data_IF_984791307708
#
_entry.id   IF_984791307708
#
_cell.length_a   1.000
_cell.length_b   1.000
_cell.length_c   1.000
_cell.angle_alpha   90.00
_cell.angle_beta   90.00
_cell.angle_gamma   90.00
#
_symmetry.space_group_name_H-M   'P 1'
#
loop_
_entity.id
_entity.type
_entity.pdbx_description
1 polymer ?
#
# COMPACT_ATOMS: atom_id res chain seq x y z
N UNK A 1 9.37 15.28 -2.52
CA UNK A 1 9.44 14.32 -3.15
C UNK A 1 9.60 13.90 -4.34
N UNK A 2 10.33 12.80 -4.64
CA UNK A 2 11.15 12.55 -5.78
C UNK A 2 10.47 13.10 -7.12
N UNK A 3 10.64 14.38 -7.81
CA UNK A 3 10.24 14.71 -8.51
C UNK A 3 10.22 13.69 -9.61
N UNK A 4 9.24 13.03 -10.34
CA UNK A 4 9.13 12.16 -11.59
C UNK A 4 8.20 11.24 -11.28
N UNK A 5 6.57 11.19 -12.16
CA UNK A 5 5.61 10.31 -12.72
C UNK A 5 5.35 9.44 -10.83
N UNK A 6 3.39 9.83 -11.39
CA UNK A 6 2.57 9.06 -10.00
C UNK A 6 2.80 7.83 -10.99
N UNK A 7 2.31 6.81 -9.57
CA UNK A 7 1.98 5.61 -10.44
C UNK A 7 0.99 5.47 -11.04
N UNK A 8 0.87 5.01 -12.23
CA UNK A 8 -0.34 4.77 -13.34
C UNK A 8 -1.51 4.38 -12.42
N UNK A 9 -0.91 3.35 -11.89
CA UNK A 9 -2.73 3.00 -10.87
C UNK A 9 -2.96 3.84 -9.98
N UNK A 10 -2.03 4.38 -9.18
CA UNK A 10 -3.15 5.99 -8.36
C UNK A 10 -3.20 6.87 -9.15
N UNK A 11 -3.02 7.17 -10.27
CA UNK A 11 -3.32 8.54 -11.08
C UNK A 11 -3.97 8.26 -12.41
N UNK A 12 -4.62 7.40 -12.64
CA UNK A 12 -5.56 7.00 -13.70
C UNK A 12 -6.36 8.21 -14.15
N UNK A 13 -6.72 9.00 -13.29
CA UNK A 13 -7.10 10.12 -13.53
C UNK A 13 -6.90 11.84 -12.71
N UNK A 14 -7.48 12.64 -12.85
CA UNK A 14 -6.91 13.95 -11.72
C UNK A 14 -7.43 13.73 -10.13
N UNK A 15 -8.52 12.93 -10.62
CA UNK A 15 -9.49 12.74 -9.08
C UNK A 15 -8.20 11.81 -8.48
N UNK A 16 -8.07 10.88 -8.80
CA UNK A 16 -7.13 9.61 -8.28
C UNK A 16 -6.00 10.66 -8.27
N UNK A 17 -5.56 11.10 -8.80
CA UNK A 17 -3.69 11.83 -8.98
C UNK A 17 -4.01 12.94 -7.49
N UNK A 18 -4.84 13.71 -7.20
CA UNK A 18 -4.96 14.36 -6.30
C UNK A 18 -4.95 13.52 -4.91
N UNK A 19 -6.08 12.94 -4.92
CA UNK A 19 -5.96 12.53 -3.64
C UNK A 19 -5.05 11.03 -2.96
N UNK A 20 -4.43 10.82 -4.11
CA UNK A 20 -3.37 10.07 -4.00
C UNK A 20 -2.22 10.93 -2.84
N UNK A 21 -1.62 12.17 -3.90
CA UNK A 21 -1.48 13.16 -3.14
C UNK A 21 -1.25 13.59 -1.77
N UNK A 22 -2.67 13.86 -1.79
CA UNK A 22 -3.33 14.69 -0.53
C UNK A 22 -3.17 13.42 0.67
N UNK A 23 -3.28 12.36 0.22
CA UNK A 23 -2.69 11.33 1.68
C UNK A 23 -1.80 11.28 1.92
N UNK A 24 -0.28 11.63 1.36
CA UNK A 24 0.95 11.80 1.81
C UNK A 24 1.36 13.68 2.21
N UNK A 25 0.22 14.32 1.50
CA UNK A 25 1.14 15.86 1.74
C UNK A 25 0.17 16.09 3.12
N UNK A 26 -1.13 16.09 3.12
CA UNK A 26 -2.36 16.22 4.29
C UNK A 26 -2.89 15.40 5.02
N UNK A 27 -2.25 13.81 4.85
CA UNK A 27 -2.93 13.04 6.14
C UNK A 27 -1.66 12.52 7.11
N UNK A 28 -0.77 12.57 6.65
CA UNK A 28 0.49 12.02 7.05
C UNK A 28 1.44 13.05 7.52
N UNK A 29 1.57 13.38 8.90
CA UNK A 29 2.46 14.28 9.47
C UNK A 29 3.79 14.09 9.56
N UNK A 30 3.90 12.87 10.13
CA UNK A 30 5.08 12.17 10.61
C UNK A 30 6.14 12.14 9.02
N UNK A 31 7.06 12.67 8.87
CA UNK A 31 8.09 12.34 7.93
C UNK A 31 8.64 10.85 7.92
N UNK A 32 8.21 10.39 8.60
CA UNK A 32 9.26 8.91 8.47
C UNK A 32 7.52 7.69 8.45
N UNK A 33 6.67 8.16 8.48
CA UNK A 33 5.76 7.32 8.21
C UNK A 33 5.70 7.82 6.46
N UNK A 34 5.39 9.07 6.40
CA UNK A 34 4.89 9.42 5.13
C UNK A 34 5.78 8.34 4.15
N UNK A 35 7.26 8.81 4.27
CA UNK A 35 8.51 8.31 3.31
C UNK A 35 8.21 6.44 3.49
N UNK A 36 7.63 5.50 4.70
CA UNK A 36 7.73 4.41 4.63
C UNK A 36 6.22 4.02 3.71
N UNK A 37 5.03 4.83 3.75
CA UNK A 37 3.83 4.52 2.97
C UNK A 37 3.60 4.88 1.65
N UNK A 38 4.40 6.19 1.20
CA UNK A 38 5.32 6.12 0.02
C UNK A 38 5.61 5.06 -0.94
N UNK A 39 7.16 4.65 -0.05
CA UNK A 39 7.83 4.10 -0.68
C UNK A 39 6.51 2.56 -0.79
N UNK A 40 6.01 2.17 0.29
CA UNK A 40 4.51 0.86 0.50
C UNK A 40 4.18 0.82 -1.00
N UNK A 41 3.38 2.51 -1.31
CA UNK A 41 2.41 2.39 -2.15
C UNK A 41 3.06 2.37 -4.16
N UNK A 42 4.57 2.81 -4.06
CA UNK A 42 5.35 2.34 -4.70
C UNK A 42 6.02 1.15 -5.19
N UNK A 43 6.28 0.46 -4.40
CA UNK A 43 6.85 -1.15 -4.34
C UNK A 43 5.25 -2.15 -4.99
N UNK A 44 4.07 -1.45 -4.29
CA UNK A 44 2.96 -2.16 -4.39
C UNK A 44 2.70 -1.97 -5.66
N UNK A 45 2.35 -0.24 -6.70
CA UNK A 45 2.11 -0.11 -7.78
C UNK A 45 2.98 -1.17 -8.79
N UNK A 46 4.33 -1.28 -8.53
CA UNK A 46 4.97 -1.75 -9.62
C UNK A 46 4.91 -3.26 -9.84
N UNK A 47 4.28 -3.80 -8.73
CA UNK A 47 4.14 -5.28 -8.45
C UNK A 47 3.03 -5.14 -9.05
N UNK A 48 1.84 -4.30 -9.09
CA UNK A 48 0.63 -4.97 -10.02
C UNK A 48 0.80 -4.93 -11.30
N UNK A 49 1.62 -3.62 -12.12
CA UNK A 49 2.04 -3.52 -12.73
C UNK A 49 2.61 -4.77 -13.36
N UNK A 50 3.77 -6.14 -12.83
CA UNK A 50 4.16 -6.84 -13.24
C UNK A 50 3.01 -8.26 -12.78
N UNK A 51 2.07 -7.55 -12.45
CA UNK A 51 0.76 -8.70 -12.09
C UNK A 51 0.05 -8.45 -13.82
N UNK A 52 -0.06 -7.42 -14.39
CA UNK A 52 -1.10 -7.15 -15.20
C UNK A 52 -2.19 -6.28 -14.87
N UNK A 53 -2.47 -5.95 -13.29
CA UNK A 53 -3.13 -5.01 -12.74
C UNK A 53 -2.99 -3.81 -12.99
N UNK A 54 -3.80 -3.37 -14.08
CA UNK A 54 -3.89 -1.51 -14.41
C UNK A 54 -4.75 -0.61 -13.99
N UNK A 55 -5.91 -1.62 -13.60
CA UNK A 55 -6.70 -0.61 -12.66
C UNK A 55 -7.11 -0.81 -11.35
N UNK A 56 -7.25 0.12 -10.59
CA UNK A 56 -7.37 0.21 -8.82
C UNK A 56 -8.83 -0.84 -8.74
N UNK A 57 -9.22 -0.68 -10.11
CA UNK A 57 -11.02 -1.69 -9.13
C UNK A 57 -10.70 -3.11 -9.66
N UNK A 58 -10.19 -3.55 -10.64
CA UNK A 58 -9.02 -5.07 -10.63
C UNK A 58 -8.21 -5.58 -9.41
N UNK A 59 -8.10 -4.94 -8.55
CA UNK A 59 -7.42 -5.22 -6.99
C UNK A 59 -8.62 -5.73 -6.26
N UNK A 60 -8.09 -7.38 -6.28
CA UNK A 60 -9.24 -7.87 -5.23
C UNK A 60 -8.27 -7.95 -4.03
N UNK A 61 -8.94 -8.76 -3.00
CA UNK A 61 -8.00 -9.12 -1.76
C UNK A 61 -7.24 -10.10 -1.95
N UNK A 62 -7.21 -10.76 -2.81
CA UNK A 62 -6.45 -12.15 -3.39
C UNK A 62 -5.00 -11.61 -3.69
N UNK A 63 -4.88 -10.07 -4.54
CA UNK A 63 -3.89 -10.00 -5.15
C UNK A 63 -3.30 -9.12 -3.71
N UNK A 64 -3.67 -8.71 -2.93
CA UNK A 64 -3.40 -7.34 -1.78
C UNK A 64 -2.54 -8.71 -0.92
N UNK A 65 -2.74 -9.74 -0.51
CA UNK A 65 -2.60 -11.41 0.26
C UNK A 65 -1.28 -11.55 -0.58
N UNK A 66 -1.69 -12.06 -1.33
CA UNK A 66 0.21 -12.46 -2.73
C UNK A 66 1.09 -11.53 -2.33
N UNK A 67 0.76 -10.35 -2.34
CA UNK A 67 1.88 -9.15 -2.89
C UNK A 67 2.76 -9.10 -1.21
N UNK A 68 1.25 -9.32 -0.08
CA UNK A 68 2.39 -9.32 1.20
C UNK A 68 3.03 -10.66 1.26
N UNK A 69 2.25 -11.45 0.86
CA UNK A 69 3.03 -13.40 0.91
C UNK A 69 4.57 -13.33 0.35
N UNK A 70 4.49 -12.44 -0.66
CA UNK A 70 5.77 -12.06 -1.80
C UNK A 70 6.88 -11.12 -0.72
N UNK A 71 5.92 -10.27 0.13
CA UNK A 71 6.70 -9.43 1.09
C UNK A 71 7.69 -10.40 2.29
N UNK A 72 6.95 -11.20 2.80
CA UNK A 72 7.33 -12.06 3.78
C UNK A 72 8.66 -12.51 3.36
N UNK A 73 8.75 -13.08 2.21
CA UNK A 73 9.89 -14.10 1.92
C UNK A 73 11.14 -13.15 1.99
N UNK A 74 11.26 -11.93 2.15
CA UNK A 74 12.36 -10.46 1.68
C UNK A 74 12.42 -9.33 2.92
N UNK A 75 11.25 -9.35 4.05
CA UNK A 75 11.10 -8.47 4.36
C UNK A 75 10.97 -9.32 6.14
N UNK A 76 11.38 -8.33 7.20
CA UNK A 76 11.01 -8.61 8.65
C UNK A 76 9.64 -8.14 8.88
N UNK A 77 9.24 -9.04 9.66
CA UNK A 77 7.36 -9.05 10.13
C UNK A 77 7.41 -7.92 10.40
N UNK A 78 8.25 -6.71 11.21
CA UNK A 78 7.57 -5.42 11.63
C UNK A 78 7.54 -4.60 10.25
N UNK A 79 8.77 -4.95 9.51
CA UNK A 79 8.45 -4.10 7.77
C UNK A 79 6.99 -4.37 6.91
N UNK A 80 7.18 -5.83 6.89
CA UNK A 80 5.77 -6.25 6.54
C UNK A 80 4.44 -5.70 6.94
N UNK A 81 4.34 -5.78 8.32
CA UNK A 81 3.00 -5.07 8.92
C UNK A 81 2.68 -3.29 8.29
N UNK A 82 4.22 -2.87 8.43
CA UNK A 82 3.82 -1.41 8.20
C UNK A 82 3.74 -1.14 7.04
N UNK A 83 4.54 -1.92 6.03
CA UNK A 83 3.95 -2.02 4.59
C UNK A 83 2.57 -2.20 4.12
N UNK A 84 1.76 -3.32 4.88
CA UNK A 84 0.55 -3.40 4.88
C UNK A 84 -0.43 -2.23 5.43
N UNK A 85 0.16 -2.17 6.37
CA UNK A 85 -0.55 -0.45 7.22
C UNK A 85 -0.72 0.49 5.81
N UNK A 86 0.38 0.61 5.64
CA UNK A 86 0.48 1.92 4.86
C UNK A 86 -0.69 1.60 4.06
N UNK A 87 -0.69 0.60 3.08
CA UNK A 87 -0.92 0.02 1.21
C UNK A 87 -2.69 0.03 2.10
N UNK A 88 -3.31 0.02 3.80
CA UNK A 88 -4.75 -0.60 3.85
C UNK A 88 -5.13 1.18 4.41
N UNK A 89 -4.30 1.64 4.62
CA UNK A 89 -5.02 3.10 4.81
C UNK A 89 -5.06 4.10 3.63
N UNK A 90 -3.89 3.99 2.49
CA UNK A 90 -3.95 4.36 1.44
C UNK A 90 -5.47 4.43 0.89
N UNK A 91 -5.67 2.81 0.75
CA UNK A 91 -7.35 2.47 0.25
C UNK A 91 -8.64 2.81 0.83
N UNK A 92 -8.53 2.81 2.15
CA UNK A 92 -9.31 3.59 2.85
C UNK A 92 -9.24 5.12 2.54
N UNK A 93 -8.04 5.69 2.32
CA UNK A 93 -8.73 7.12 1.96
C UNK A 93 -9.44 7.51 0.54
N UNK A 94 -8.71 6.68 -0.35
CA UNK A 94 -9.34 6.23 -1.71
C UNK A 94 -10.64 6.09 -2.02
N UNK A 95 -11.35 5.38 -0.75
CA UNK A 95 -12.72 5.27 -0.69
C UNK A 95 -13.23 6.01 -0.05
N UNK A 96 -13.01 6.98 1.03
CA UNK A 96 -13.47 7.79 1.38
C UNK A 96 -13.45 9.25 0.12
N UNK A 97 -12.54 9.23 -0.24
CA UNK A 97 -12.33 10.44 -1.70
C UNK A 97 -13.56 9.47 -2.44
N UNK A 98 -13.89 8.89 -2.82
CA UNK A 98 -15.11 8.07 -3.60
C UNK A 98 -14.07 7.52 -5.03
N UNK A 99 -13.22 7.69 -4.70
CA UNK A 99 -12.16 6.55 -5.54
C UNK A 99 -11.89 5.33 -6.09
N UNK A 100 -12.54 4.53 -5.08
CA UNK A 100 -12.81 3.50 -4.46
C UNK A 100 -13.89 3.47 -4.10
N UNK A 101 -14.70 1.98 -4.91
CA UNK A 101 -16.02 1.38 -3.94
C UNK A 101 -15.73 0.70 -2.36
N UNK A 102 -14.75 0.14 -2.49
CA UNK A 102 -14.62 -0.27 -1.11
C UNK A 102 -12.98 -0.71 -1.16
N UNK A 103 -12.38 -0.74 0.35
CA UNK A 103 -10.72 -1.28 0.37
C UNK A 103 -10.31 -3.15 0.54
N UNK A 104 -9.71 -3.30 -0.79
CA UNK A 104 -9.31 -5.15 -1.14
C UNK A 104 -8.63 -5.19 -0.15
N UNK A 105 -7.54 -4.51 0.86
CA UNK A 105 -6.81 -4.43 2.23
C UNK A 105 -7.38 -4.68 3.18
N UNK A 106 -8.63 -4.48 3.33
CA UNK A 106 -9.31 -4.51 4.54
C UNK A 106 -9.29 -5.91 5.20
N UNK A 107 -9.63 -6.97 4.48
CA UNK A 107 -9.64 -8.75 5.15
C UNK A 107 -8.18 -9.01 5.19
N UNK A 108 -7.02 -8.49 4.53
CA UNK A 108 -5.81 -9.12 4.71
C UNK A 108 -5.06 -9.36 5.54
N UNK A 109 -4.76 -10.21 6.21
CA UNK A 109 -4.52 -10.48 7.74
C UNK A 109 -2.46 -10.41 7.20
N UNK A 110 -1.82 -9.32 7.79
CA UNK A 110 -0.43 -9.31 8.17
C UNK A 110 0.16 -10.92 8.86
N UNK A 111 1.99 -10.76 8.45
CA UNK A 111 2.32 -11.98 9.79
C UNK A 111 2.17 -11.52 11.26
N UNK A 112 1.51 -13.27 11.55
CA UNK A 112 1.36 -13.40 12.81
C UNK A 112 3.17 -13.53 13.00
N UNK A 113 3.18 -12.53 14.32
CA UNK A 113 4.74 -12.26 15.31
C UNK A 113 4.66 -13.60 16.10
N UNK A 114 5.71 -14.56 15.26
CA UNK A 114 6.29 -15.62 16.30
C UNK A 114 7.60 -14.67 17.00
N UNK A 115 7.51 -14.32 18.29
CA UNK A 115 8.48 -13.72 19.27
C UNK A 115 9.38 -15.40 18.68
N UNK A 116 10.38 -15.70 18.04
CA UNK A 116 11.58 -16.44 18.39
C UNK A 116 11.85 -15.72 20.23
N UNK A 117 11.91 -16.03 21.19
CA UNK A 117 11.74 -16.32 22.49
C UNK A 117 13.43 -16.69 22.43
N UNK A 118 14.51 -15.60 22.07
CA UNK A 118 15.86 -15.71 22.48
C UNK A 118 15.85 -17.20 23.77
N UNK A 119 16.92 -17.88 23.34
CA UNK A 119 17.34 -19.01 23.88
C UNK A 119 18.71 -17.79 24.44
N UNK A 120 18.45 -18.12 25.91
CA UNK A 120 19.87 -17.59 27.35
C UNK A 120 20.22 -16.55 26.98
#
# INVERSE_FOLDING_TARGET
MPAGHLPALFAPDAQASRRFVEFFTANIRNPNTRRAYARAAMEFADWCERQGLRELRDIEPVHVAAYIEGLQERLAAPSVKLHLAGIRMLFDWLVVGHVLAVNPASPVRGPKHKVKKGKT
#
